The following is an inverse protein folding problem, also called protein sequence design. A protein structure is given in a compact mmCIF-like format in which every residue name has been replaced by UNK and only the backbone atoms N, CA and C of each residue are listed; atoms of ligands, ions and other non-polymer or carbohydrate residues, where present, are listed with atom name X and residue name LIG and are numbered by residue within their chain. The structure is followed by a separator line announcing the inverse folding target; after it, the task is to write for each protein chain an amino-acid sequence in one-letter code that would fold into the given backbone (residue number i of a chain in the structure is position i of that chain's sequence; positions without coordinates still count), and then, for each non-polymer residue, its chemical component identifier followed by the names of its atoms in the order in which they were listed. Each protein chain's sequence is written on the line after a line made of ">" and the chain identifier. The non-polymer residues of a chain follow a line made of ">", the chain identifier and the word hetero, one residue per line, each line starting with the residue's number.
data_IF_663153888602
#
_entry.id   IF_663153888602
#
_cell.length_a   1.000
_cell.length_b   1.000
_cell.length_c   1.000
_cell.angle_alpha   90.00
_cell.angle_beta   90.00
_cell.angle_gamma   90.00
#
_symmetry.space_group_name_H-M   'P 1'
#
loop_
_entity.id
_entity.type
_entity.pdbx_description
1 polymer ?
#
# COMPACT_ATOMS: atom_id res chain seq x y z
N UNK A 1 22.52 13.40 -4.59
CA UNK A 1 21.81 12.29 -3.33
C UNK A 1 21.57 11.59 -5.10
N UNK A 2 21.84 10.12 -4.69
CA UNK A 2 21.64 9.19 -5.87
C UNK A 2 19.89 8.86 -6.00
N UNK A 3 19.36 8.64 -7.51
CA UNK A 3 17.83 8.60 -8.10
C UNK A 3 17.46 7.81 -6.69
N UNK A 4 18.16 6.18 -6.58
CA UNK A 4 17.44 5.47 -5.67
C UNK A 4 17.09 6.02 -4.33
N UNK A 5 17.88 6.71 -3.65
CA UNK A 5 17.40 7.15 -2.26
C UNK A 5 16.17 8.24 -2.35
N UNK A 6 16.98 9.00 -3.26
CA UNK A 6 15.85 10.25 -3.58
C UNK A 6 14.05 9.64 -3.83
N UNK A 7 13.68 8.47 -4.34
CA UNK A 7 13.07 7.46 -4.90
C UNK A 7 12.20 6.90 -3.45
N UNK A 8 13.46 6.25 -2.56
CA UNK A 8 12.87 5.87 -0.99
C UNK A 8 12.47 6.73 -0.01
N UNK A 9 12.77 7.98 0.01
CA UNK A 9 12.73 8.81 0.60
C UNK A 9 11.32 9.60 0.10
N UNK A 10 10.57 9.46 -1.44
CA UNK A 10 9.93 10.35 -2.04
C UNK A 10 8.49 8.92 -1.66
N UNK A 11 8.74 8.02 -1.75
CA UNK A 11 7.63 7.21 -1.24
C UNK A 11 7.61 6.72 0.35
N UNK A 12 8.22 7.53 0.88
CA UNK A 12 7.99 7.65 2.62
C UNK A 12 8.31 6.29 2.78
N UNK A 13 9.43 5.04 2.63
CA UNK A 13 9.62 3.82 3.09
C UNK A 13 9.23 3.55 4.37
N UNK A 14 9.99 4.32 5.53
CA UNK A 14 9.39 3.73 6.63
C UNK A 14 7.63 3.61 7.00
N UNK A 15 7.48 4.72 6.42
CA UNK A 15 5.79 4.21 6.56
C UNK A 15 4.87 2.96 5.77
N UNK A 16 5.73 2.78 4.84
CA UNK A 16 4.71 2.17 4.30
C UNK A 16 5.66 0.49 4.59
N UNK A 17 6.80 0.76 5.06
CA UNK A 17 6.75 -0.52 6.16
C UNK A 17 6.30 -0.83 7.51
N UNK A 18 5.67 0.51 8.24
CA UNK A 18 4.68 0.24 9.37
C UNK A 18 3.43 -0.37 8.49
N UNK A 19 2.94 0.74 7.93
CA UNK A 19 1.89 -0.39 7.10
C UNK A 19 1.94 -1.50 7.17
N UNK A 20 2.83 -2.24 6.21
CA UNK A 20 2.95 -3.92 6.10
C UNK A 20 3.20 -4.56 7.67
N UNK A 21 3.88 -4.22 8.69
CA UNK A 21 3.96 -4.66 10.18
C UNK A 21 2.91 -4.27 10.52
N UNK A 22 1.69 -3.28 10.45
CA UNK A 22 0.60 -3.53 11.48
C UNK A 22 -0.36 -4.56 10.23
N UNK A 23 -0.32 -4.88 9.37
CA UNK A 23 -1.18 -5.39 8.61
C UNK A 23 -0.69 -6.58 8.94
N UNK A 24 0.51 -7.22 8.89
CA UNK A 24 0.96 -8.94 9.52
C UNK A 24 0.59 -8.85 10.76
N UNK A 25 0.60 -7.97 11.47
CA UNK A 25 0.64 -7.72 13.26
C UNK A 25 -0.71 -8.17 13.60
N UNK A 26 -1.44 -7.34 13.19
CA UNK A 26 -2.71 -8.05 12.89
C UNK A 26 -3.47 -9.20 12.34
N UNK A 27 -2.99 -10.03 11.52
CA UNK A 27 -3.58 -11.39 10.69
C UNK A 27 -2.54 -12.00 11.57
N UNK A 28 -1.80 -12.13 12.40
CA UNK A 28 -1.97 -12.98 13.10
C UNK A 28 -1.35 -12.56 14.80
N UNK A 29 -1.41 -11.58 14.83
CA UNK A 29 -1.64 -11.51 16.44
C UNK A 29 -2.79 -11.12 16.94
N UNK A 30 -3.98 -10.69 15.90
CA UNK A 30 -5.53 -10.94 16.48
C UNK A 30 -5.94 -11.79 15.69
N UNK A 31 -6.47 -11.61 14.18
CA UNK A 31 -6.88 -12.31 13.57
C UNK A 31 -7.00 -14.07 14.18
N UNK A 32 -5.84 -14.43 13.56
CA UNK A 32 -5.31 -16.12 13.72
C UNK A 32 -5.82 -16.75 15.35
N UNK A 33 -4.94 -15.80 16.46
CA UNK A 33 -5.88 -16.38 17.33
C UNK A 33 -7.41 -16.31 17.92
N UNK A 34 -8.32 -15.14 17.28
CA UNK A 34 -9.80 -14.65 17.46
C UNK A 34 -10.02 -16.49 16.99
N UNK A 35 -10.08 -16.33 15.33
CA UNK A 35 -10.06 -17.67 14.71
C UNK A 35 -10.33 -18.90 15.18
N UNK A 36 -8.75 -19.03 15.91
CA UNK A 36 -8.33 -20.20 16.58
C UNK A 36 -9.22 -20.59 18.03
N UNK A 37 -9.22 -19.82 18.89
CA UNK A 37 -10.77 -19.23 19.91
C UNK A 37 -11.84 -19.55 19.75
N UNK A 38 -12.29 -19.54 18.55
CA UNK A 38 -13.89 -18.92 18.34
C UNK A 38 -13.97 -20.60 17.84
N UNK A 39 -12.96 -20.91 16.61
CA UNK A 39 -13.41 -22.36 16.23
C UNK A 39 -12.78 -23.86 16.59
N UNK A 40 -12.05 -23.25 18.00
CA UNK A 40 -11.82 -24.62 18.93
C UNK A 40 -10.64 -25.83 18.29
N UNK A 41 -9.90 -25.10 17.58
CA UNK A 41 -8.92 -26.02 16.97
C UNK A 41 -9.65 -27.07 15.86
N UNK A 42 -11.32 -26.75 15.73
CA UNK A 42 -11.88 -27.55 14.30
C UNK A 42 -11.77 -26.73 12.78
N UNK A 43 -11.75 -26.98 12.13
CA UNK A 43 -11.49 -26.74 10.77
C UNK A 43 -12.95 -26.70 10.73
N UNK A 44 -13.99 -25.76 10.71
CA UNK A 44 -15.27 -25.21 10.34
C UNK A 44 -15.31 -24.53 9.23
N UNK A 45 -15.95 -25.58 7.96
CA UNK A 45 -16.35 -24.83 7.01
C UNK A 45 -16.92 -23.15 7.01
N UNK A 46 -15.94 -22.31 6.74
CA UNK A 46 -16.03 -20.84 6.79
C UNK A 46 -15.70 -19.94 7.67
N UNK A 47 -14.91 -20.96 8.94
CA UNK A 47 -14.32 -19.79 9.93
C UNK A 47 -13.23 -19.64 9.74
N UNK A 48 -12.01 -20.17 8.75
CA UNK A 48 -11.00 -20.34 8.81
C UNK A 48 -10.41 -19.07 8.02
N UNK A 49 -9.34 -19.15 8.07
CA UNK A 49 -8.10 -17.82 7.25
C UNK A 49 -8.97 -18.07 5.83
N UNK A 50 -9.76 -17.03 5.42
CA UNK A 50 -10.33 -16.68 4.01
C UNK A 50 -9.62 -16.11 3.04
N UNK A 51 -8.24 -15.77 3.18
CA UNK A 51 -7.24 -15.37 1.84
C UNK A 51 -5.95 -16.56 2.52
N UNK A 52 -5.14 -17.00 1.59
CA UNK A 52 -4.07 -17.39 1.48
C UNK A 52 -3.18 -16.61 1.83
N UNK A 53 -1.81 -17.20 2.21
CA UNK A 53 -0.82 -16.41 2.16
C UNK A 53 -0.48 -15.53 1.44
N UNK A 54 -0.24 -16.57 0.18
CA UNK A 54 -0.30 -15.40 -1.36
C UNK A 54 -1.31 -14.27 -1.51
N UNK A 55 -2.24 -14.19 -1.09
CA UNK A 55 -3.16 -13.46 -1.42
C UNK A 55 -3.02 -12.31 -0.71
N UNK A 56 -3.32 -12.12 0.79
CA UNK A 56 -2.62 -11.32 1.87
C UNK A 56 -1.65 -11.02 1.69
N UNK A 57 -0.32 -11.73 1.19
CA UNK A 57 0.39 -10.76 0.65
C UNK A 57 0.45 -9.36 -0.47
N UNK A 58 -0.06 -10.22 -1.66
CA UNK A 58 -0.65 -9.19 -2.70
C UNK A 58 -1.85 -8.43 -2.35
N UNK A 59 -2.35 -8.46 -1.13
CA UNK A 59 -3.19 -7.15 -0.15
C UNK A 59 -2.15 -5.98 0.05
N UNK A 60 -1.48 -6.56 0.74
CA UNK A 60 -0.46 -5.72 1.65
C UNK A 60 0.34 -4.97 0.59
N UNK A 61 0.89 -5.83 -0.55
CA UNK A 61 1.21 -4.65 -1.30
C UNK A 61 0.36 -3.80 -2.19
N UNK A 62 -0.59 -4.39 -2.40
CA UNK A 62 -1.16 -3.14 -3.03
C UNK A 62 -1.57 -2.02 -2.29
N UNK A 63 -2.17 -2.46 -0.86
CA UNK A 63 -1.61 -1.30 0.10
C UNK A 63 -1.26 0.06 0.18
N UNK A 64 0.49 -0.61 0.12
CA UNK A 64 1.49 -0.08 0.16
C UNK A 64 1.83 0.63 -0.92
N UNK A 65 1.32 -0.17 -2.24
CA UNK A 65 1.64 0.56 -3.66
C UNK A 65 0.54 1.79 -3.56
N UNK A 66 -0.44 1.80 -3.09
CA UNK A 66 -1.50 2.62 -2.91
C UNK A 66 -0.98 3.89 -2.19
N UNK A 67 -0.39 3.49 -0.92
CA UNK A 67 0.24 4.58 -0.11
C UNK A 67 1.44 5.46 -0.84
N UNK A 68 2.28 4.02 -1.52
CA UNK A 68 3.59 4.78 -1.80
C UNK A 68 2.86 6.24 -3.13
N UNK A 69 1.80 5.60 -4.21
CA UNK A 69 1.31 6.41 -4.94
C UNK A 69 0.93 7.61 -4.61
N UNK A 70 -0.23 7.92 -3.28
CA UNK A 70 -0.03 8.67 -2.34
C UNK A 70 0.57 9.82 -2.22
N UNK A 71 1.91 9.28 -1.32
CA UNK A 71 2.65 10.17 -0.95
C UNK A 71 3.69 10.60 -2.39
N UNK A 72 3.78 10.17 -3.49
CA UNK A 72 4.07 10.78 -5.00
C UNK A 72 3.21 12.09 -4.92
N UNK A 73 1.95 11.79 -5.26
CA UNK A 73 0.82 13.00 -5.77
C UNK A 73 0.84 14.32 -4.69
N UNK A 74 1.24 13.54 -3.18
CA UNK A 74 0.87 14.62 -2.47
C UNK A 74 2.31 15.30 -2.34
N UNK A 75 3.43 14.89 -2.45
CA UNK A 75 4.67 15.74 -2.75
C UNK A 75 4.53 16.66 -4.64
N UNK A 76 4.33 15.88 -5.08
CA UNK A 76 3.90 16.45 -6.80
C UNK A 76 3.47 17.83 -6.80
N UNK A 77 2.01 17.66 -6.08
CA UNK A 77 1.18 19.14 -5.90
C UNK A 77 2.21 20.28 -4.73
N UNK A 78 2.44 20.20 -3.92
CA UNK A 78 3.19 20.59 -2.92
C UNK A 78 4.59 21.20 -3.39
N UNK A 79 5.13 20.42 -4.87
CA UNK A 79 6.49 21.60 -4.76
C UNK A 79 6.53 22.72 -4.95
N UNK A 80 5.24 23.86 -5.24
CA UNK A 80 5.58 25.07 -4.72
C UNK A 80 5.48 25.50 -3.58
N UNK A 81 4.76 24.97 -2.43
CA UNK A 81 4.65 25.48 -1.14
C UNK A 81 6.06 25.10 -0.99
N UNK A 82 6.72 23.46 -0.85
CA UNK A 82 7.64 23.10 -0.16
C UNK A 82 8.62 23.86 -0.61
N UNK A 83 8.61 24.47 -1.56
CA UNK A 83 9.87 25.69 -2.45
C UNK A 83 10.24 26.91 -1.37
N UNK A 84 8.87 26.91 -0.70
CA UNK A 84 9.37 28.28 0.26
C UNK A 84 9.38 27.85 1.23
N UNK A 85 8.51 27.09 1.93
CA UNK A 85 8.49 26.41 3.25
C UNK A 85 10.13 25.65 3.68
N UNK A 86 10.33 24.75 3.03
CA UNK A 86 11.05 23.40 2.88
C UNK A 86 11.64 23.15 2.06
N UNK A 87 12.91 24.15 1.12
CA UNK A 87 13.83 24.08 -0.28
C UNK A 87 14.77 22.88 0.09
N UNK A 88 14.87 22.09 1.02
CA UNK A 88 15.85 21.68 1.36
C UNK A 88 15.65 20.12 1.07
N UNK A 89 13.99 19.76 1.60
CA UNK A 89 13.18 18.38 1.44
C UNK A 89 12.15 18.07 0.28
N UNK A 90 12.74 19.15 -0.84
CA UNK A 90 12.28 18.91 -2.12
C UNK A 90 12.68 18.02 -2.65
N UNK A 91 12.08 16.64 -3.27
CA UNK A 91 12.04 15.62 -4.03
C UNK A 91 12.20 15.86 -5.46
N UNK A 92 10.63 16.23 -5.50
CA UNK A 92 10.08 16.59 -7.22
C UNK A 92 10.74 17.43 -7.60
N UNK A 93 11.08 17.25 -8.61
CA UNK A 93 11.30 18.93 -9.44
C UNK A 93 12.86 19.20 -9.03
N UNK A 94 13.66 18.83 -7.98
CA UNK A 94 15.04 18.75 -8.08
C UNK A 94 16.16 17.38 -8.06
N UNK A 95 15.34 16.23 -8.01
CA UNK A 95 15.90 15.00 -8.35
C UNK A 95 15.36 14.11 -9.10
N UNK A 96 14.08 14.78 -9.24
CA UNK A 96 12.86 13.84 -10.37
C UNK A 96 12.47 14.54 -10.71
N UNK A 97 12.14 14.40 -12.03
CA UNK A 97 11.60 15.15 -13.26
C UNK A 97 9.97 14.88 -12.55
N UNK A 98 8.88 15.97 -12.58
CA UNK A 98 7.69 15.88 -12.99
C UNK A 98 6.82 15.06 -13.44
N UNK A 99 7.41 14.79 -14.52
CA UNK A 99 6.48 14.08 -15.54
C UNK A 99 7.07 12.44 -15.45
N UNK A 100 8.07 12.31 -14.83
CA UNK A 100 8.66 10.99 -14.26
C UNK A 100 8.04 10.85 -13.28
N UNK A 101 7.81 11.27 -11.84
CA UNK A 101 6.83 11.21 -10.95
C UNK A 101 5.84 11.23 -11.09
N UNK A 102 4.70 11.81 -11.95
CA UNK A 102 3.40 11.68 -12.38
C UNK A 102 3.54 10.19 -13.24
N UNK A 103 4.33 9.71 -13.97
CA UNK A 103 4.23 8.43 -14.36
C UNK A 103 4.42 8.18 -13.62
N UNK A 104 5.09 7.74 -12.53
CA UNK A 104 5.49 6.43 -11.67
C UNK A 104 4.05 6.46 -10.69
N UNK A 105 3.42 7.43 -10.17
CA UNK A 105 2.54 8.04 -9.72
C UNK A 105 1.15 7.09 -10.57
N UNK A 106 1.12 7.00 -11.70
CA UNK A 106 0.06 6.35 -12.57
C UNK A 106 0.46 4.74 -12.87
N UNK A 107 1.52 4.77 -12.93
CA UNK A 107 1.70 3.05 -13.31
C UNK A 107 1.67 2.44 -11.79
N UNK A 108 2.07 3.00 -10.79
CA UNK A 108 1.87 2.77 -9.59
C UNK A 108 1.18 2.09 -9.29
N UNK A 109 -0.34 3.20 -8.95
CA UNK A 109 -1.45 3.21 -8.61
C UNK A 109 -2.55 2.24 -9.33
N UNK A 110 -1.99 2.37 -10.61
CA UNK A 110 -3.17 1.53 -11.72
C UNK A 110 -2.34 -0.24 -11.33
N UNK A 111 -1.26 -0.58 -11.32
CA UNK A 111 -1.12 -1.90 -10.43
C UNK A 111 -1.72 -2.48 -9.37
N UNK A 112 -1.25 -1.17 -8.69
CA UNK A 112 -2.32 -1.97 -7.03
C UNK A 112 -3.63 -1.66 -7.26
N UNK A 113 -4.53 -1.11 -8.08
CA UNK A 113 -6.22 -1.06 -8.41
C UNK A 113 -6.35 -2.51 -8.65
N UNK A 114 -5.05 -2.88 -9.91
CA UNK A 114 -5.29 -3.72 -10.39
C UNK A 114 -5.01 -5.15 -9.42
N UNK A 115 -3.92 -5.35 -8.61
CA UNK A 115 -3.99 -6.28 -7.82
C UNK A 115 -5.45 -6.39 -6.90
N UNK A 116 -5.69 -5.46 -6.30
CA UNK A 116 -6.93 -5.03 -5.78
C UNK A 116 -8.17 -5.65 -6.26
N UNK A 117 -8.18 -5.28 -7.34
CA UNK A 117 -9.54 -5.81 -8.41
C UNK A 117 -9.54 -7.50 -8.44
N UNK A 118 -8.29 -8.29 -8.33
CA UNK A 118 -7.93 -9.81 -8.75
C UNK A 118 -8.06 -10.49 -7.27
N UNK A 119 -7.95 -9.71 -6.19
CA UNK A 119 -8.03 -10.01 -4.69
C UNK A 119 -9.70 -10.19 -4.35
N UNK A 120 -10.50 -8.83 -4.70
CA UNK A 120 -11.81 -8.61 -4.39
C UNK A 120 -12.57 -9.62 -5.37
N UNK A 121 -12.07 -10.10 -6.70
CA UNK A 121 -12.51 -11.12 -7.30
C UNK A 121 -12.52 -12.48 -6.77
N UNK A 122 -11.21 -12.86 -6.19
CA UNK A 122 -10.68 -14.24 -5.63
C UNK A 122 -11.55 -14.45 -4.45
N UNK A 123 -11.82 -12.95 -3.59
CA UNK A 123 -12.50 -13.16 -2.50
C UNK A 123 -14.54 -13.74 -2.47
N UNK A 124 -14.43 -13.58 -3.66
CA UNK A 124 -15.72 -13.61 -4.33
C UNK A 124 -17.04 -12.29 -4.18
N UNK A 125 -15.95 -11.49 -3.33
CA UNK A 125 -16.67 -10.07 -3.48
C UNK A 125 -16.37 -8.71 -4.33
N UNK A 126 -17.16 -8.28 -5.18
CA UNK A 126 -17.01 -7.84 -6.01
C UNK A 126 -17.40 -6.66 -5.59
N UNK A 127 -18.39 -6.40 -4.93
CA UNK A 127 -18.65 -4.84 -3.89
C UNK A 127 -17.01 -3.75 -3.34
N UNK A 128 -16.04 -4.82 -3.10
CA UNK A 128 -15.21 -4.46 -2.82
C UNK A 128 -14.71 -3.24 -3.92
N UNK A 129 -14.81 -3.45 -5.18
CA UNK A 129 -13.81 -2.98 -6.54
C UNK A 129 -15.22 -1.97 -6.40
N UNK A 130 -16.33 -1.29 -5.86
CA UNK A 130 -16.94 -0.06 -5.89
C UNK A 130 -16.95 0.28 -4.61
N UNK A 131 -16.15 1.58 -4.21
CA UNK A 131 -16.67 2.23 -2.91
C UNK A 131 -18.07 2.78 -3.32
N UNK A 132 -19.00 2.10 -2.06
CA UNK A 132 -20.44 3.36 -2.51
C UNK A 132 -20.33 3.94 -1.40
#
# INVERSE_FOLDING_TARGET
>A
MNSIIAFTKLIRLPNLLIIVLTQYAIRYGIIYPIIFNFSGAQDIEGVGLKMTELDFFLLSLSTVMIAAAGYIINDYFDVKVDRVNRPDKIIVGKYIKRRTAMGAHLVINTIAVLIAGYIAYKVGNWKLIFIR
#
